data_IF_929413101744
#
_entry.id   IF_929413101744
#
_cell.length_a   1.000
_cell.length_b   1.000
_cell.length_c   1.000
_cell.angle_alpha   90.00
_cell.angle_beta   90.00
_cell.angle_gamma   90.00
#
_symmetry.space_group_name_H-M   'P 1'
#
loop_
_entity.id
_entity.type
_entity.pdbx_description
1 polymer ?
#
# COMPACT_ATOMS: atom_id res chain seq x y z
N UNK A 1 46.70 1.47 38.93
CA UNK A 1 45.20 2.23 39.22
C UNK A 1 44.36 2.65 37.89
N UNK A 2 43.91 2.05 36.99
CA UNK A 2 43.76 2.36 35.36
C UNK A 2 42.42 1.81 35.25
N UNK A 3 41.49 2.91 34.83
CA UNK A 3 40.09 2.71 34.34
C UNK A 3 39.90 2.40 33.28
N UNK A 4 39.61 1.20 33.19
CA UNK A 4 38.63 0.10 31.94
C UNK A 4 37.63 1.25 31.98
N UNK A 5 37.73 1.93 30.56
CA UNK A 5 36.78 2.77 30.00
C UNK A 5 35.79 1.27 29.02
N UNK A 6 34.85 0.28 29.41
CA UNK A 6 33.72 -0.18 28.80
C UNK A 6 32.50 0.82 27.71
N UNK A 7 33.43 0.76 26.76
CA UNK A 7 32.49 1.11 25.55
C UNK A 7 31.63 0.12 24.92
N UNK A 8 30.35 0.79 25.57
CA UNK A 8 28.87 0.12 25.31
C UNK A 8 28.94 0.33 23.42
N UNK A 9 29.06 -0.21 22.99
CA UNK A 9 28.91 -0.40 21.39
C UNK A 9 27.32 -0.60 21.09
N UNK A 10 26.27 0.27 21.40
CA UNK A 10 24.61 -0.14 21.20
C UNK A 10 24.81 -0.46 19.34
N UNK A 11 24.51 -1.93 19.19
CA UNK A 11 24.38 -2.19 18.12
C UNK A 11 23.16 -2.72 17.70
N UNK A 12 21.84 -1.84 18.05
CA UNK A 12 20.75 -1.27 17.98
C UNK A 12 20.20 -0.14 17.42
N UNK A 13 21.31 0.42 16.93
CA UNK A 13 21.46 1.89 16.15
C UNK A 13 20.96 1.79 15.00
N UNK A 14 21.43 0.94 14.32
CA UNK A 14 21.65 0.53 12.74
C UNK A 14 20.85 -0.19 11.79
N UNK A 15 19.50 -0.70 12.74
CA UNK A 15 18.18 -1.32 12.56
C UNK A 15 17.36 -0.32 11.41
N UNK A 16 17.83 0.05 10.09
CA UNK A 16 16.54 0.95 10.05
C UNK A 16 14.51 0.76 10.33
N UNK A 17 14.24 1.39 10.90
CA UNK A 17 12.48 1.32 11.27
C UNK A 17 12.35 0.72 10.22
N UNK A 18 11.49 -0.34 9.99
CA UNK A 18 11.42 -0.90 8.84
C UNK A 18 9.98 -0.41 8.19
N UNK A 19 9.09 0.46 8.87
CA UNK A 19 8.09 1.27 8.01
C UNK A 19 9.06 2.50 7.09
N UNK A 20 10.62 2.79 7.88
CA UNK A 20 11.22 3.91 6.83
C UNK A 20 12.35 3.82 5.88
N UNK A 21 12.25 2.26 6.07
CA UNK A 21 13.39 1.48 4.99
C UNK A 21 12.58 1.44 3.63
N UNK A 22 13.29 1.89 2.53
CA UNK A 22 13.29 1.85 1.29
C UNK A 22 12.72 0.85 0.54
N UNK A 23 11.19 1.05 0.26
CA UNK A 23 10.72 0.17 -0.13
C UNK A 23 11.24 -0.49 -1.66
N UNK A 24 11.69 0.02 -2.32
CA UNK A 24 12.31 -0.42 -3.67
C UNK A 24 11.00 -0.05 -4.64
N UNK A 25 10.14 0.66 -4.27
CA UNK A 25 9.01 0.93 -5.26
C UNK A 25 9.28 1.95 -6.28
N UNK A 26 9.55 2.33 -7.54
CA UNK A 26 9.10 3.54 -8.00
C UNK A 26 7.89 3.65 -7.86
N UNK A 27 7.22 4.98 -7.19
CA UNK A 27 5.86 5.37 -7.19
C UNK A 27 5.29 5.11 -9.01
N UNK A 28 6.15 5.71 -10.09
CA UNK A 28 5.89 6.11 -11.32
C UNK A 28 4.85 7.18 -11.41
N UNK A 29 4.64 8.27 -10.70
CA UNK A 29 3.54 8.95 -10.83
C UNK A 29 3.22 9.61 -12.25
N UNK A 30 3.79 9.84 -12.91
CA UNK A 30 3.14 9.79 -14.36
C UNK A 30 2.31 9.61 -15.05
N UNK A 31 2.22 8.62 -14.33
CA UNK A 31 1.56 7.12 -15.45
C UNK A 31 0.13 7.08 -15.09
N UNK A 32 -0.15 7.82 -13.60
CA UNK A 32 -1.31 7.68 -12.93
C UNK A 32 -2.19 8.57 -13.97
N UNK A 33 -2.74 8.92 -15.32
CA UNK A 33 -3.61 10.07 -15.68
C UNK A 33 -3.63 9.03 -17.08
N UNK A 34 -2.75 7.97 -17.17
CA UNK A 34 -2.66 7.54 -18.76
C UNK A 34 -3.14 6.20 -18.45
N UNK A 35 -4.40 6.01 -18.68
CA UNK A 35 -5.37 4.85 -18.98
C UNK A 35 -5.11 3.71 -20.17
N UNK A 36 -3.84 3.87 -21.32
CA UNK A 36 -3.59 3.51 -22.26
C UNK A 36 -2.91 2.65 -21.34
N UNK A 37 -1.39 3.13 -20.66
CA UNK A 37 -0.50 2.37 -19.90
C UNK A 37 -1.00 1.95 -18.57
N UNK A 38 -2.12 2.30 -17.98
CA UNK A 38 -2.79 1.46 -16.54
C UNK A 38 -3.49 0.40 -16.90
N UNK A 39 -4.18 0.09 -18.03
CA UNK A 39 -4.53 -0.63 -18.87
C UNK A 39 -3.25 -2.37 -19.43
N UNK A 40 -2.56 -1.91 -20.18
CA UNK A 40 -1.44 -2.47 -20.47
C UNK A 40 -0.24 -3.22 -19.29
N UNK A 41 -0.38 -2.47 -18.50
CA UNK A 41 0.05 -2.35 -16.90
C UNK A 41 -0.62 -3.50 -15.93
N UNK A 42 -2.28 -3.18 -16.03
CA UNK A 42 -2.96 -4.36 -15.01
C UNK A 42 -2.86 -5.83 -16.43
N UNK A 43 -3.09 -5.48 -17.04
CA UNK A 43 -3.02 -6.80 -18.58
C UNK A 43 -1.44 -7.53 -18.66
N UNK A 44 -0.16 -6.98 -18.06
CA UNK A 44 0.49 -7.65 -18.23
C UNK A 44 0.81 -8.67 -16.98
N UNK A 45 0.92 -9.90 -17.45
CA UNK A 45 1.59 -11.14 -16.67
C UNK A 45 2.22 -11.20 -15.26
N UNK A 46 3.28 -10.47 -14.90
CA UNK A 46 3.74 -9.97 -14.02
C UNK A 46 3.27 -9.37 -12.84
N UNK A 47 2.12 -8.71 -13.42
CA UNK A 47 1.67 -8.16 -12.16
C UNK A 47 1.19 -8.37 -11.27
N UNK A 48 1.15 -8.08 -10.11
CA UNK A 48 0.80 -8.15 -8.64
C UNK A 48 -0.50 -7.13 -8.28
N UNK A 49 -1.13 -7.94 -7.56
CA UNK A 49 -2.10 -7.37 -6.71
C UNK A 49 -2.93 -8.29 -5.41
N UNK A 50 -3.33 -7.21 -4.43
CA UNK A 50 -3.42 -7.53 -3.42
C UNK A 50 -4.96 -6.90 -3.08
N UNK A 51 -5.45 -7.39 -1.86
CA UNK A 51 -7.09 -6.94 -1.61
C UNK A 51 -6.98 -6.09 -0.11
N UNK A 52 -7.11 -4.68 -0.27
CA UNK A 52 -7.19 -3.91 0.61
C UNK A 52 -9.02 -3.83 1.33
N UNK A 53 -9.04 -4.18 2.64
CA UNK A 53 -10.38 -3.52 3.31
C UNK A 53 -10.05 -3.56 4.83
N UNK A 54 -11.08 -2.12 4.84
CA UNK A 54 -11.07 -1.56 6.34
C UNK A 54 -9.72 -1.43 6.95
N UNK A 55 -8.27 -0.97 6.01
CA UNK A 55 -6.92 -1.05 6.33
C UNK A 55 -6.02 -2.56 7.02
N UNK A 56 -6.96 -3.15 6.78
CA UNK A 56 -6.27 -4.45 6.41
C UNK A 56 -5.76 -5.21 5.37
N UNK A 57 -5.07 -5.79 5.10
CA UNK A 57 -5.06 -6.81 4.16
C UNK A 57 -4.28 -8.73 4.24
N UNK A 58 -4.32 -9.26 3.68
CA UNK A 58 -4.15 -10.72 4.05
C UNK A 58 -2.76 -11.03 3.87
N UNK A 59 -1.89 -11.46 4.95
CA UNK A 59 -0.51 -12.04 5.33
C UNK A 59 -0.55 -13.10 5.16
N UNK A 60 0.70 -13.78 5.10
CA UNK A 60 0.82 -15.47 4.99
C UNK A 60 2.16 -15.61 5.95
N UNK A 61 2.48 -16.88 6.73
CA UNK A 61 3.45 -17.19 6.81
C UNK A 61 4.43 -18.25 6.41
N UNK A 62 5.52 -18.34 5.93
CA UNK A 62 5.78 -19.20 4.99
C UNK A 62 6.19 -20.35 5.95
N UNK A 63 6.85 -21.65 5.84
CA UNK A 63 7.43 -22.65 6.25
C UNK A 63 8.63 -21.87 7.18
N UNK A 64 9.22 -20.99 6.59
CA UNK A 64 10.43 -20.70 6.80
C UNK A 64 10.67 -19.40 8.07
N UNK A 65 9.22 -19.30 8.14
CA UNK A 65 8.82 -18.66 9.95
C UNK A 65 8.52 -16.67 8.84
N UNK A 66 8.88 -16.19 7.50
CA UNK A 66 8.53 -15.38 7.28
C UNK A 66 7.03 -14.51 7.28
N UNK A 67 6.84 -13.46 6.92
CA UNK A 67 5.47 -13.20 7.17
C UNK A 67 5.68 -12.35 5.65
N UNK A 68 4.76 -12.79 4.70
CA UNK A 68 4.43 -12.31 3.24
C UNK A 68 3.08 -11.78 3.13
N UNK A 69 2.68 -10.72 2.18
CA UNK A 69 1.91 -10.18 1.99
C UNK A 69 1.33 -10.87 0.79
N UNK A 70 0.15 -11.78 0.57
CA UNK A 70 -0.57 -12.35 0.12
C UNK A 70 -0.73 -11.65 -1.45
N UNK A 71 0.01 -11.56 -2.21
CA UNK A 71 -0.48 -11.05 -3.66
C UNK A 71 -0.96 -12.18 -4.61
N UNK A 72 -1.59 -11.91 -5.67
CA UNK A 72 -2.41 -12.64 -6.61
C UNK A 72 -1.58 -12.35 -7.90
N UNK A 73 -1.64 -13.27 -9.43
CA UNK A 73 -1.41 -12.28 -10.44
C UNK A 73 -2.63 -11.50 -10.48
N UNK A 74 -2.86 -10.26 -11.92
CA UNK A 74 -3.87 -9.38 -11.53
C UNK A 74 -4.98 -10.18 -13.09
N UNK A 75 -4.53 -11.22 -13.68
CA UNK A 75 -5.92 -11.76 -14.46
C UNK A 75 -6.45 -13.04 -13.45
N UNK A 76 -6.02 -13.37 -12.05
CA UNK A 76 -6.59 -14.21 -11.06
C UNK A 76 -7.39 -13.01 -10.04
N UNK A 77 -7.28 -11.24 -9.73
CA UNK A 77 -7.66 -10.96 -9.06
C UNK A 77 -9.63 -10.76 -9.10
N UNK A 78 -10.13 -10.77 -7.73
CA UNK A 78 -11.54 -10.84 -7.94
C UNK A 78 -11.67 -8.77 -8.73
N UNK A 79 -12.79 -9.71 -9.52
CA UNK A 79 -14.00 -8.61 -10.21
C UNK A 79 -13.89 -7.42 -9.37
N UNK A 80 -13.96 -6.58 -9.31
CA UNK A 80 -14.30 -5.35 -8.86
C UNK A 80 -14.70 -4.23 -9.67
N UNK A 81 -16.23 -3.67 -8.99
CA UNK A 81 -16.64 -2.35 -9.95
C UNK A 81 -15.85 -1.28 -9.19
N UNK A 82 -14.57 -1.22 -7.98
CA UNK A 82 -14.41 -0.25 -7.58
C UNK A 82 -13.17 0.41 -8.43
N UNK A 83 -12.50 1.12 -7.91
CA UNK A 83 -11.26 1.72 -8.37
C UNK A 83 -9.89 0.71 -7.92
N UNK A 84 -8.57 0.86 -8.65
CA UNK A 84 -7.66 0.14 -8.67
C UNK A 84 -6.87 0.93 -8.37
N UNK A 85 -5.95 0.69 -7.44
CA UNK A 85 -5.16 2.05 -6.71
C UNK A 85 -3.48 1.55 -7.40
N UNK A 86 -2.94 2.21 -8.46
CA UNK A 86 -1.82 1.86 -8.99
C UNK A 86 -0.35 2.07 -7.80
N UNK A 87 0.35 1.06 -7.21
CA UNK A 87 1.02 1.39 -6.72
C UNK A 87 2.41 1.88 -6.80
N UNK A 88 2.89 1.18 -8.12
CA UNK A 88 4.26 1.70 -8.25
C UNK A 88 4.60 0.31 -8.70
N UNK A 89 6.16 0.50 -9.38
CA UNK A 89 6.82 -0.44 -10.25
C UNK A 89 8.02 -0.90 -9.34
N UNK A 90 8.72 -2.24 -9.42
CA UNK A 90 9.43 -2.30 -8.77
C UNK A 90 10.93 -2.46 -9.90
N UNK A 91 12.27 -2.48 -9.28
CA UNK A 91 13.14 -2.44 -10.44
C UNK A 91 13.37 -3.99 -12.05
N UNK A 92 12.35 -4.95 -11.11
CA UNK A 92 12.51 -6.19 -12.58
C UNK A 92 11.30 -5.56 -13.18
N UNK A 93 10.64 -4.37 -13.07
CA UNK A 93 9.24 -3.55 -13.90
C UNK A 93 7.99 -4.51 -13.56
N UNK A 94 7.91 -5.17 -11.82
CA UNK A 94 6.57 -5.52 -12.07
C UNK A 94 5.58 -4.30 -11.54
N UNK A 95 4.63 -4.07 -11.86
CA UNK A 95 3.55 -3.60 -11.47
C UNK A 95 2.39 -3.99 -10.49
N UNK A 96 2.35 -2.68 -9.54
CA UNK A 96 2.03 -3.42 -8.60
C UNK A 96 0.83 -2.80 -8.08
N UNK A 97 -1.17 -3.22 -7.73
CA UNK A 97 -2.08 -2.73 -7.38
C UNK A 97 -2.90 -3.01 -6.00
N UNK A 98 -3.46 -2.06 -5.64
CA UNK A 98 -4.21 -3.02 -4.66
C UNK A 98 -5.64 -2.67 -5.43
N UNK A 99 -6.40 -3.61 -4.62
CA UNK A 99 -7.94 -3.40 -5.24
C UNK A 99 -9.21 -3.66 -3.52
N UNK A 100 -9.35 -1.85 -3.78
CA UNK A 100 -10.22 -1.87 -2.67
C UNK A 100 -11.63 -2.79 -2.70
N UNK A 101 -12.37 -3.65 -1.65
CA UNK A 101 -13.32 -4.10 -1.24
C UNK A 101 -13.69 -3.82 0.01
N UNK A 102 -15.15 -4.29 0.09
CA UNK A 102 -15.98 -3.95 1.40
C UNK A 102 -15.56 -5.42 2.37
N UNK A 103 -14.83 -6.09 1.89
CA UNK A 103 -14.49 -7.14 2.38
C UNK A 103 -13.41 -7.89 1.80
N UNK A 104 -11.89 -8.89 3.18
CA UNK A 104 -10.93 -9.27 2.41
C UNK A 104 -11.66 -10.82 1.71
N UNK A 105 -10.93 -11.13 0.62
CA UNK A 105 -11.25 -12.65 0.12
C UNK A 105 -11.28 -13.78 1.05
N UNK A 106 -11.99 -14.99 0.99
CA UNK A 106 -11.44 -15.66 2.14
C UNK A 106 -10.88 -16.53 0.75
N UNK A 107 -9.73 -17.14 2.01
CA UNK A 107 -8.94 -18.04 1.63
C UNK A 107 -9.22 -20.04 1.87
N UNK A 108 -9.21 -20.34 1.09
CA UNK A 108 -9.33 -21.91 1.15
C UNK A 108 -8.37 -22.85 2.23
N UNK A 109 -7.31 -22.86 1.85
CA UNK A 109 -6.39 -23.41 2.84
C UNK A 109 -5.83 -22.64 4.10
N UNK A 110 -6.73 -21.88 4.39
CA UNK A 110 -6.68 -20.88 5.83
C UNK A 110 -5.24 -20.68 6.40
N UNK A 111 -4.33 -20.41 5.86
CA UNK A 111 -2.99 -20.33 5.52
C UNK A 111 -2.85 -18.66 6.29
N UNK A 112 -3.49 -18.08 5.15
CA UNK A 112 -3.59 -16.88 5.07
C UNK A 112 -4.67 -15.87 5.88
N UNK A 113 -4.34 -14.77 6.91
CA UNK A 113 -4.91 -13.93 7.76
C UNK A 113 -5.27 -12.48 7.53
N UNK A 114 -5.99 -12.05 8.21
CA UNK A 114 -6.24 -10.32 7.86
C UNK A 114 -5.11 -9.94 8.71
N UNK A 115 -4.46 -8.66 8.64
CA UNK A 115 -4.27 -7.95 9.56
C UNK A 115 -3.62 -6.82 8.92
N UNK A 116 -3.37 -5.97 9.86
CA UNK A 116 -3.46 -4.35 9.93
C UNK A 116 -1.90 -3.67 9.76
N UNK A 117 -1.60 -2.57 9.58
CA UNK A 117 -0.55 -2.01 9.54
C UNK A 117 0.34 -2.26 10.97
N UNK A 118 -0.13 -2.00 12.15
CA UNK A 118 0.14 -2.47 13.49
C UNK A 118 0.65 -3.92 13.60
N UNK A 119 -0.03 -4.90 13.26
CA UNK A 119 0.49 -5.94 13.32
C UNK A 119 1.13 -6.88 12.12
N UNK A 120 1.53 -6.11 11.32
CA UNK A 120 1.79 -7.03 10.24
C UNK A 120 3.29 -5.97 9.96
N UNK A 121 3.45 -4.88 9.81
CA UNK A 121 4.10 -3.64 9.13
C UNK A 121 5.70 -4.04 9.81
N UNK A 122 6.00 -4.23 10.78
CA UNK A 122 6.79 -4.63 10.98
C UNK A 122 7.84 -6.40 11.27
N UNK A 123 6.80 -7.50 10.43
CA UNK A 123 7.03 -8.14 9.96
C UNK A 123 7.47 -8.53 8.56
N UNK A 124 6.58 -7.63 7.49
CA UNK A 124 6.68 -7.71 6.06
C UNK A 124 8.08 -6.98 5.82
N UNK A 125 8.78 -7.70 4.63
CA UNK A 125 9.36 -7.10 4.02
C UNK A 125 9.68 -6.00 3.69
N UNK A 126 10.89 -4.54 3.35
CA UNK A 126 10.72 -3.21 3.14
C UNK A 126 9.72 -3.54 1.64
N UNK A 127 9.97 -3.84 0.94
CA UNK A 127 8.94 -3.91 -0.25
C UNK A 127 7.35 -4.06 0.01
N UNK A 128 7.34 -4.78 0.66
CA UNK A 128 5.34 -5.28 0.90
C UNK A 128 5.06 -4.50 2.13
N UNK A 129 5.94 -3.90 3.17
CA UNK A 129 5.24 -3.25 4.06
C UNK A 129 5.08 -1.97 3.83
N UNK A 130 5.98 -1.50 2.70
CA UNK A 130 5.89 -0.28 1.46
C UNK A 130 4.21 -0.30 0.59
N UNK A 131 4.28 -1.18 0.46
CA UNK A 131 2.90 -1.80 -0.71
C UNK A 131 2.00 -1.32 0.29
N UNK A 132 1.62 -2.06 1.31
CA UNK A 132 0.58 -2.18 2.55
C UNK A 132 0.25 -0.80 2.73
N UNK A 133 1.36 -0.17 3.47
CA UNK A 133 1.17 1.52 3.87
C UNK A 133 0.55 2.33 2.96
N UNK A 134 1.17 2.28 1.32
CA UNK A 134 0.37 3.29 0.62
C UNK A 134 -1.09 2.52 -0.18
N UNK A 135 -1.31 1.38 0.17
CA UNK A 135 -2.80 0.61 -0.04
C UNK A 135 -3.43 1.05 0.95
N UNK A 136 -3.28 1.07 1.83
CA UNK A 136 -4.28 0.96 3.37
C UNK A 136 -4.04 2.70 3.38
N UNK A 137 -3.33 3.54 3.08
CA UNK A 137 -3.37 5.06 3.49
C UNK A 137 -4.42 5.76 2.19
N UNK A 138 -4.35 4.99 0.67
CA UNK A 138 -5.01 5.58 -0.38
C UNK A 138 -6.48 4.80 0.07
N UNK A 139 -6.61 3.60 0.69
CA UNK A 139 -7.92 3.22 0.70
C UNK A 139 -8.73 4.03 2.07
N UNK A 140 -8.22 4.06 2.92
CA UNK A 140 -8.61 4.77 4.17
C UNK A 140 -9.05 6.81 3.83
N UNK A 141 -8.34 7.28 2.80
CA UNK A 141 -8.21 8.59 2.60
C UNK A 141 -9.13 8.29 1.38
N UNK A 142 -9.69 7.66 0.57
CA UNK A 142 -10.37 7.57 -0.52
C UNK A 142 -11.93 7.22 0.60
N UNK A 143 -11.80 6.08 1.36
CA UNK A 143 -13.22 6.09 2.33
C UNK A 143 -13.75 7.27 2.79
N UNK A 144 -13.08 8.32 3.10
CA UNK A 144 -13.67 9.39 4.53
C UNK A 144 -13.46 10.44 3.17
N UNK A 145 -13.23 10.67 1.77
CA UNK A 145 -13.41 11.66 1.43
C UNK A 145 -14.50 11.68 0.22
N UNK A 146 -15.55 11.12 0.38
CA UNK A 146 -16.18 10.70 -0.49
C UNK A 146 -17.22 12.22 -0.90
N UNK A 147 -17.15 13.33 -0.63
CA UNK A 147 -17.78 14.70 -1.11
C UNK A 147 -16.44 15.75 -1.17
N UNK A 148 -17.18 16.28 -2.08
CA UNK A 148 -16.16 17.95 -2.31
C UNK A 148 -16.48 18.49 -0.61
N UNK A 149 -14.68 19.09 -0.65
CA UNK A 149 -15.19 19.98 0.29
C UNK A 149 -15.26 21.61 -0.12
N UNK A 150 -15.02 21.85 -1.42
CA UNK A 150 -15.42 22.97 -1.85
C UNK A 150 -17.29 23.34 -2.11
N UNK A 151 -18.11 22.18 -2.95
CA UNK A 151 -19.37 22.19 -2.94
C UNK A 151 -20.29 21.56 -2.39
N UNK A 152 -20.14 19.88 -1.67
CA UNK A 152 -20.27 19.38 -1.15
C UNK A 152 -20.93 17.99 -1.99
N UNK A 153 -20.84 18.52 -3.09
CA UNK A 153 -21.22 17.30 -4.14
C UNK A 153 -20.33 15.95 -4.01
N UNK A 154 -21.01 14.86 -4.29
CA UNK A 154 -20.17 13.38 -4.20
C UNK A 154 -18.63 13.49 -5.46
N UNK A 155 -17.96 13.21 -4.63
CA UNK A 155 -16.59 12.90 -5.49
C UNK A 155 -16.39 11.55 -6.00
N UNK A 156 -15.33 11.22 -7.74
CA UNK A 156 -15.17 10.14 -7.97
C UNK A 156 -13.92 10.22 -8.06
N UNK A 157 -12.95 9.23 -7.84
CA UNK A 157 -11.74 8.32 -7.67
C UNK A 157 -11.35 8.56 -9.21
N UNK A 158 -10.18 9.61 -9.29
CA UNK A 158 -9.08 9.80 -10.36
C UNK A 158 -7.68 9.30 -10.30
N UNK A 159 -6.99 9.44 -11.44
CA UNK A 159 -5.27 9.58 -11.21
C UNK A 159 -5.01 8.07 -10.27
N UNK A 160 -5.46 6.98 -11.16
CA UNK A 160 -4.97 5.40 -10.41
C UNK A 160 -5.30 5.54 -9.17
N UNK A 161 -6.82 6.05 -8.24
CA UNK A 161 -6.69 5.71 -6.72
C UNK A 161 -6.05 7.18 -6.32
N UNK A 162 -5.27 7.85 -6.91
CA UNK A 162 -4.31 9.38 -5.96
C UNK A 162 -5.61 10.48 -5.98
N UNK A 163 -6.31 10.09 -6.37
CA UNK A 163 -6.79 11.94 -6.33
C UNK A 163 -8.38 11.50 -6.63
N UNK A 164 -9.57 12.67 -5.68
CA UNK A 164 -10.58 12.77 -6.00
C UNK A 164 -10.96 13.84 -6.70
N UNK A 165 -12.09 13.80 -7.82
CA UNK A 165 -12.21 14.43 -9.14
C UNK A 165 -14.17 15.07 -8.50
N UNK A 166 -14.20 16.59 -8.40
CA UNK A 166 -15.71 16.34 -7.92
C UNK A 166 -16.25 16.68 -9.81
N UNK A 167 -17.33 16.15 -10.55
CA UNK A 167 -18.01 16.11 -11.53
C UNK A 167 -18.66 17.85 -11.83
N UNK A 168 -19.00 17.94 -10.71
CA UNK A 168 -20.05 18.95 -10.37
C UNK A 168 -19.25 20.87 -10.38
N UNK A 169 -17.99 20.70 -10.00
CA UNK A 169 -17.41 21.90 -9.84
C UNK A 169 -16.20 21.65 -10.22
N UNK A 170 -15.22 20.68 -10.88
CA UNK A 170 -13.60 20.35 -11.23
C UNK A 170 -12.57 20.04 -10.22
N UNK A 171 -13.06 20.46 -8.74
CA UNK A 171 -11.85 20.59 -8.04
C UNK A 171 -11.67 19.51 -7.65
N UNK A 172 -10.46 19.08 -7.40
CA UNK A 172 -9.39 18.20 -7.22
C UNK A 172 -9.16 18.16 -5.68
N UNK A 173 -9.37 16.84 -5.12
CA UNK A 173 -8.70 16.13 -3.99
C UNK A 173 -7.67 15.35 -4.01
N UNK A 174 -6.62 15.71 -3.18
CA UNK A 174 -5.64 15.08 -2.81
C UNK A 174 -5.49 14.56 -1.59
N UNK A 175 -4.72 12.87 -1.34
CA UNK A 175 -4.62 12.33 -0.14
C UNK A 175 -3.55 13.36 1.03
N UNK A 176 -3.99 13.35 1.70
CA UNK A 176 -3.39 14.01 2.92
C UNK A 176 -2.33 13.24 3.82
N UNK A 177 -1.46 13.62 4.05
CA UNK A 177 0.08 13.61 5.23
C UNK A 177 -0.08 14.00 6.30
N UNK A 178 -0.70 13.65 7.39
CA UNK A 178 -0.26 14.13 8.45
C UNK A 178 1.29 13.83 9.24
N UNK A 179 1.87 14.90 9.07
CA UNK A 179 3.33 14.81 10.03
C UNK A 179 2.62 14.82 11.16
N UNK A 180 3.54 13.88 11.74
CA UNK A 180 3.97 13.59 13.18
C UNK A 180 5.16 13.46 13.69
N UNK A 181 5.63 14.20 14.77
CA UNK A 181 7.21 14.08 15.58
C UNK A 181 6.94 12.79 17.14
N UNK A 182 7.87 12.01 16.94
CA UNK A 182 8.74 10.78 18.15
C UNK A 182 9.67 11.06 18.50
N UNK A 183 9.36 11.42 19.64
CA UNK A 183 10.25 11.53 20.53
C UNK A 183 11.15 10.63 21.24
N UNK A 184 12.48 10.75 21.82
CA UNK A 184 12.93 9.29 22.64
C UNK A 184 13.30 9.91 23.61
#
# INVERSE_FOLDING_TARGET
MEALVTTWTDHTADRPISLTAPSGIDRAAHHRLDEAWLAAAWSHPSTRCFVVSGGQVLIDETPDGRTELVMTPSFEAPLTEAHRYFLGTDADGVSYFALQKDALPGRMDQSARPAGLREAGLLLSPRDAGLMVHAVALENWQRLHRFCSRCGERTVIAAAGHIRRCPACGAEHYPRTDPAVIMA
#
